data_IF_875553269229
#
_entry.id   IF_875553269229
#
_cell.length_a   1.000
_cell.length_b   1.000
_cell.length_c   1.000
_cell.angle_alpha   90.00
_cell.angle_beta   90.00
_cell.angle_gamma   90.00
#
_symmetry.space_group_name_H-M   'P 1'
#
loop_
_entity.id
_entity.type
_entity.pdbx_description
1 polymer ?
#
# COMPACT_ATOMS: atom_id res chain seq x y z
N UNK A 1 20.88 -8.18 -15.74
CA UNK A 1 19.93 -7.92 -15.14
C UNK A 1 18.73 -7.45 -15.68
N UNK A 2 17.55 -8.10 -15.63
CA UNK A 2 16.34 -8.02 -16.27
C UNK A 2 15.13 -8.07 -15.47
N UNK A 3 14.22 -6.84 -15.36
CA UNK A 3 13.16 -6.73 -14.32
C UNK A 3 11.67 -6.78 -15.53
N UNK A 4 10.87 -7.82 -15.15
CA UNK A 4 9.83 -7.43 -15.42
C UNK A 4 8.69 -6.89 -15.03
N UNK A 5 8.08 -5.53 -14.54
CA UNK A 5 6.64 -5.08 -13.64
C UNK A 5 5.97 -5.33 -14.21
N UNK A 6 5.16 -5.91 -13.72
CA UNK A 6 3.86 -6.57 -13.96
C UNK A 6 2.55 -6.11 -13.13
N UNK A 7 1.49 -5.74 -13.36
CA UNK A 7 0.27 -6.00 -12.53
C UNK A 7 -0.98 -5.96 -13.66
N UNK A 8 -2.12 -7.23 -13.22
CA UNK A 8 -3.49 -7.22 -14.05
C UNK A 8 -3.94 -5.77 -13.69
N UNK A 9 -4.83 -5.52 -14.59
CA UNK A 9 -5.67 -4.67 -14.31
C UNK A 9 -6.81 -4.97 -13.57
N UNK A 10 -6.86 -4.36 -11.94
CA UNK A 10 -7.46 -4.40 -10.57
C UNK A 10 -8.87 -3.65 -10.53
N UNK A 11 -8.94 -2.80 -11.63
CA UNK A 11 -10.45 -1.76 -11.75
C UNK A 11 -11.63 -2.63 -12.54
N UNK A 12 -12.23 -2.63 -11.56
CA UNK A 12 -13.84 -2.94 -11.95
C UNK A 12 -14.97 -2.19 -12.27
N UNK A 13 -15.26 -2.31 -13.93
CA UNK A 13 -15.59 -1.19 -14.73
C UNK A 13 -16.90 -0.75 -14.01
N UNK A 14 -17.49 0.29 -13.75
CA UNK A 14 -18.61 0.47 -12.89
C UNK A 14 -19.22 0.90 -14.18
N UNK A 15 -20.82 0.91 -14.52
CA UNK A 15 -21.88 1.35 -15.25
C UNK A 15 -21.68 2.37 -15.27
N UNK A 16 -21.74 3.23 -13.70
CA UNK A 16 -21.86 4.59 -13.29
C UNK A 16 -20.31 5.28 -13.49
N UNK A 17 -19.07 4.97 -13.88
CA UNK A 17 -18.28 5.63 -14.59
C UNK A 17 -17.07 5.85 -13.13
N UNK A 18 -17.38 5.19 -11.88
CA UNK A 18 -16.66 4.89 -10.79
C UNK A 18 -15.78 3.42 -11.04
N UNK A 19 -15.09 3.33 -11.66
CA UNK A 19 -14.14 2.00 -11.68
C UNK A 19 -13.22 1.85 -10.12
N UNK A 20 -13.52 0.67 -9.45
CA UNK A 20 -13.41 0.39 -8.43
C UNK A 20 -12.27 -0.47 -8.10
N UNK A 21 -11.46 -0.33 -7.05
CA UNK A 21 -10.14 -1.40 -7.31
C UNK A 21 -10.20 -2.39 -6.43
N UNK A 22 -10.71 -3.85 -7.00
CA UNK A 22 -10.81 -5.08 -6.27
C UNK A 22 -10.06 -5.26 -5.52
N UNK A 23 -8.53 -5.36 -5.82
CA UNK A 23 -7.23 -5.72 -5.16
C UNK A 23 -5.91 -4.21 -5.15
N UNK A 24 -5.69 -4.23 -4.35
CA UNK A 24 -4.29 -3.54 -3.62
C UNK A 24 -3.35 -3.13 -3.86
N UNK A 25 -2.95 -4.36 -4.62
CA UNK A 25 -1.57 -5.16 -5.25
C UNK A 25 -0.79 -4.20 -5.96
N UNK A 26 -1.44 -3.27 -7.12
CA UNK A 26 -0.64 -2.49 -7.56
C UNK A 26 0.14 -1.57 -6.88
N UNK A 27 -0.46 -0.17 -5.90
CA UNK A 27 0.12 0.54 -4.97
C UNK A 27 0.77 0.43 -3.91
N UNK A 28 0.36 -1.13 -3.35
CA UNK A 28 1.24 -1.89 -2.48
C UNK A 28 2.63 -2.45 -3.02
N UNK A 29 2.54 -3.07 -3.80
CA UNK A 29 3.87 -3.06 -4.61
C UNK A 29 4.65 -1.63 -5.15
N UNK A 30 3.65 -1.00 -5.02
CA UNK A 30 4.63 0.32 -5.58
C UNK A 30 5.29 1.49 -4.61
N UNK A 31 4.59 0.91 -3.46
CA UNK A 31 5.08 1.57 -2.05
C UNK A 31 6.32 0.40 -1.23
N UNK A 32 5.95 -0.43 -1.78
CA UNK A 32 7.59 -1.67 -1.82
C UNK A 32 8.29 -1.99 -2.32
N UNK A 33 8.41 -2.60 -3.45
CA UNK A 33 9.18 -3.23 -4.43
C UNK A 33 9.82 -2.19 -5.22
N UNK A 34 8.56 -1.58 -6.21
CA UNK A 34 9.10 -0.77 -7.39
C UNK A 34 9.75 0.06 -6.61
N UNK A 35 9.46 0.75 -5.62
CA UNK A 35 10.32 1.92 -5.04
C UNK A 35 11.64 1.16 -4.32
N UNK A 36 11.99 0.24 -3.71
CA UNK A 36 13.05 -0.34 -3.35
C UNK A 36 14.12 -0.37 -4.58
N UNK A 37 13.11 -1.45 -5.33
CA UNK A 37 14.20 -1.82 -6.50
C UNK A 37 14.48 -0.31 -7.58
N UNK A 38 13.90 0.60 -7.79
CA UNK A 38 14.52 2.06 -8.10
C UNK A 38 15.76 2.63 -6.75
N UNK A 39 15.32 2.28 -5.79
CA UNK A 39 16.32 2.95 -4.59
C UNK A 39 17.98 2.33 -4.88
N UNK A 40 17.45 1.22 -5.21
CA UNK A 40 19.13 0.36 -5.48
C UNK A 40 19.43 0.55 -6.53
N UNK A 41 19.32 0.94 -7.93
CA UNK A 41 19.78 1.62 -9.17
C UNK A 41 20.56 2.57 -8.69
N UNK A 42 19.86 3.74 -7.99
CA UNK A 42 20.29 4.96 -7.31
C UNK A 42 21.11 5.01 -6.65
N UNK A 43 21.22 4.10 -5.54
CA UNK A 43 22.44 3.84 -4.66
C UNK A 43 23.25 3.54 -5.29
N UNK A 44 23.42 2.55 -6.39
CA UNK A 44 24.62 2.00 -7.03
C UNK A 44 25.24 2.19 -8.55
N UNK A 45 25.58 3.19 -8.75
CA UNK A 45 26.03 3.27 -9.81
C UNK A 45 25.95 3.34 -11.51
N UNK A 46 27.38 1.91 -10.61
CA UNK A 46 27.63 0.83 -11.66
C UNK A 46 26.78 -0.19 -11.95
N UNK A 47 25.48 -0.37 -11.48
CA UNK A 47 25.07 -1.55 -12.12
C UNK A 47 23.69 -0.69 -13.12
N UNK A 48 23.41 -1.84 -14.01
CA UNK A 48 22.95 -1.76 -15.44
C UNK A 48 21.37 -2.83 -14.63
N UNK A 49 20.92 -2.00 -15.28
CA UNK A 49 19.23 -3.08 -15.72
C UNK A 49 17.91 -2.92 -17.10
N UNK A 50 17.61 -3.86 -17.45
CA UNK A 50 16.43 -3.70 -18.68
C UNK A 50 15.52 -3.64 -17.56
N UNK A 51 14.25 -2.39 -17.83
CA UNK A 51 13.33 -3.14 -16.80
C UNK A 51 11.70 -2.70 -17.93
N UNK A 52 11.26 -3.60 -17.90
CA UNK A 52 10.01 -4.03 -18.76
C UNK A 52 8.88 -3.13 -17.71
N UNK A 53 8.27 -2.47 -18.31
CA UNK A 53 6.89 -2.01 -17.69
C UNK A 53 5.72 -2.77 -18.67
N UNK A 54 4.68 -3.24 -18.05
CA UNK A 54 3.52 -3.20 -18.93
C UNK A 54 2.43 -2.26 -18.65
N UNK A 55 2.22 -1.42 -20.09
CA UNK A 55 1.47 -0.56 -19.98
C UNK A 55 0.43 -0.27 -18.78
N UNK A 56 -0.44 -1.08 -18.67
CA UNK A 56 -1.91 -1.14 -17.32
C UNK A 56 -1.16 -1.10 -15.81
N UNK A 57 -0.11 -1.42 -15.64
CA UNK A 57 0.81 -1.00 -14.72
C UNK A 57 0.87 0.73 -14.53
N UNK A 58 1.49 0.97 -15.50
CA UNK A 58 1.75 2.59 -15.33
C UNK A 58 0.33 3.66 -15.39
N UNK A 59 -0.56 3.04 -16.04
CA UNK A 59 -2.10 3.36 -16.15
C UNK A 59 -2.75 3.16 -14.66
N UNK A 60 -2.31 2.30 -13.99
CA UNK A 60 -2.69 2.26 -12.55
C UNK A 60 -1.95 2.82 -11.77
N UNK A 61 -0.70 3.15 -11.88
CA UNK A 61 0.43 4.17 -11.26
C UNK A 61 -0.10 5.48 -11.43
N UNK A 62 -0.63 5.84 -12.08
CA UNK A 62 -0.92 7.15 -12.87
C UNK A 62 -2.41 7.57 -12.21
N UNK A 63 -3.15 6.74 -12.19
CA UNK A 63 -4.62 6.79 -11.53
C UNK A 63 -4.20 6.79 -9.71
N UNK A 64 -3.44 5.79 -9.49
CA UNK A 64 -3.75 5.76 -7.77
C UNK A 64 -2.92 7.33 -7.61
N UNK A 65 -1.77 8.22 -7.91
CA UNK A 65 -1.10 9.47 -8.03
C UNK A 65 -1.99 10.34 -8.31
N UNK A 66 -3.20 10.09 -9.20
CA UNK A 66 -4.14 11.38 -9.72
C UNK A 66 -5.05 11.28 -7.73
N UNK A 67 -5.82 9.99 -7.70
CA UNK A 67 -6.62 9.18 -6.50
C UNK A 67 -6.01 10.44 -5.32
N UNK A 68 -4.98 10.03 -5.19
CA UNK A 68 -4.36 10.85 -3.92
C UNK A 68 -4.46 12.26 -4.07
N UNK A 69 -3.71 12.87 -5.21
CA UNK A 69 -3.47 14.31 -5.31
C UNK A 69 -4.97 15.03 -5.08
N UNK A 70 -6.14 14.12 -5.87
CA UNK A 70 -7.39 14.84 -5.89
C UNK A 70 -8.42 14.58 -4.38
N UNK A 71 -8.19 13.71 -3.41
CA UNK A 71 -8.49 12.87 -2.03
C UNK A 71 -9.53 12.51 -2.49
N UNK A 72 -9.62 12.10 -3.87
CA UNK A 72 -11.08 10.62 -3.94
C UNK A 72 -10.59 9.68 -4.45
N UNK A 73 -10.32 8.70 -3.25
CA UNK A 73 -10.06 7.50 -3.00
C UNK A 73 -10.92 6.34 -3.76
N UNK A 74 -10.41 5.40 -4.46
CA UNK A 74 -11.67 4.33 -5.23
C UNK A 74 -10.61 3.03 -4.63
N UNK A 75 -9.59 3.17 -3.78
CA UNK A 75 -9.41 1.62 -3.40
C UNK A 75 -9.62 1.57 -1.55
N UNK A 76 -10.67 0.63 -1.48
CA UNK A 76 -11.17 0.13 -0.58
C UNK A 76 -10.34 0.58 1.23
N UNK A 77 -9.07 0.04 0.85
CA UNK A 77 -8.12 0.07 1.98
C UNK A 77 -7.58 1.51 2.18
N UNK A 78 -7.12 2.03 1.03
CA UNK A 78 -6.83 3.89 0.98
C UNK A 78 -8.06 4.76 1.34
N UNK A 79 -9.39 4.33 1.34
CA UNK A 79 -10.95 5.10 1.92
C UNK A 79 -10.41 4.44 3.81
N UNK A 80 -10.27 3.54 3.82
CA UNK A 80 -10.09 3.27 5.07
C UNK A 80 -9.45 3.50 5.65
N UNK A 81 -8.25 3.96 5.44
CA UNK A 81 -6.84 4.91 5.79
C UNK A 81 -7.26 6.20 6.23
N UNK A 82 -7.53 6.47 5.06
CA UNK A 82 -8.65 8.08 4.85
C UNK A 82 -9.64 8.47 6.09
N UNK A 83 -10.50 7.07 6.37
CA UNK A 83 -12.21 7.38 6.88
C UNK A 83 -11.72 8.12 8.41
N UNK A 84 -12.34 9.05 8.75
CA UNK A 84 -12.08 9.73 9.95
C UNK A 84 -12.93 8.97 10.62
N UNK A 85 -14.31 8.40 11.13
CA UNK A 85 -14.97 7.61 11.85
C UNK A 85 -15.12 6.25 11.34
N UNK A 86 -14.46 5.53 11.49
CA UNK A 86 -14.17 4.00 12.14
C UNK A 86 -14.95 3.31 13.00
N UNK A 87 -16.06 3.62 13.88
CA UNK A 87 -16.59 3.09 14.60
C UNK A 87 -18.05 3.18 13.67
N UNK A 88 -18.41 4.13 12.75
CA UNK A 88 -19.26 3.34 11.84
C UNK A 88 -19.38 2.84 11.02
N UNK A 89 -18.15 1.70 10.52
CA UNK A 89 -18.37 0.69 10.14
C UNK A 89 -19.62 -0.74 10.70
N UNK A 90 -19.74 -0.67 8.70
CA UNK A 90 -20.68 -1.97 9.54
C UNK A 90 -19.88 -3.17 9.89
N UNK A 91 -20.78 -4.30 10.20
CA UNK A 91 -19.98 -5.65 10.60
C UNK A 91 -19.39 -6.09 9.47
N UNK A 92 -19.91 -6.14 7.97
CA UNK A 92 -18.99 -6.52 6.78
C UNK A 92 -17.86 -5.83 6.19
N UNK A 93 -18.35 -4.24 6.98
CA UNK A 93 -17.15 -3.62 6.65
C UNK A 93 -15.71 -3.50 7.26
N UNK A 94 -16.04 -4.17 8.74
CA UNK A 94 -14.88 -4.71 9.44
C UNK A 94 -14.72 -5.68 8.92
N UNK A 95 -15.45 -7.00 8.75
CA UNK A 95 -14.84 -8.34 8.52
C UNK A 95 -13.97 -8.33 7.09
N UNK A 96 -14.62 -6.99 5.92
CA UNK A 96 -13.75 -6.69 4.40
C UNK A 96 -12.13 -6.18 4.78
N UNK A 97 -12.36 -5.26 5.80
CA UNK A 97 -10.71 -4.60 6.40
C UNK A 97 -10.33 -5.40 6.86
N UNK A 98 -10.64 -6.50 8.07
CA UNK A 98 -9.78 -7.27 8.68
C UNK A 98 -9.23 -8.34 7.80
N UNK A 99 -10.12 -8.86 6.71
CA UNK A 99 -9.76 -10.20 5.96
C UNK A 99 -8.46 -9.54 4.94
N UNK A 100 -8.52 -8.45 4.71
CA UNK A 100 -7.38 -7.73 3.76
C UNK A 100 -6.35 -7.43 4.44
N UNK A 101 -6.48 -6.59 5.32
CA UNK A 101 -5.12 -6.47 6.02
C UNK A 101 -4.28 -8.08 6.77
N UNK A 102 -4.68 -8.46 7.05
CA UNK A 102 -4.50 -9.81 7.61
C UNK A 102 -3.74 -11.14 6.19
N UNK A 103 -4.16 -10.67 5.00
CA UNK A 103 -3.33 -11.26 3.45
C UNK A 103 -2.63 -11.13 3.30
N UNK A 104 -1.70 -11.18 3.83
CA UNK A 104 -0.21 -10.89 3.83
C UNK A 104 1.11 -12.48 4.01
N UNK A 105 2.22 -12.10 4.06
CA UNK A 105 2.96 -13.37 4.01
C UNK A 105 3.41 -12.52 5.84
N UNK A 106 2.58 -13.40 6.93
CA UNK A 106 2.79 -13.54 8.17
C UNK A 106 3.99 -13.45 8.65
N UNK A 107 5.02 -14.55 8.04
CA UNK A 107 6.60 -14.59 8.63
C UNK A 107 7.50 -13.60 8.86
N UNK A 108 7.02 -12.72 7.35
CA UNK A 108 7.73 -11.57 6.88
C UNK A 108 6.96 -10.12 7.13
N UNK A 109 6.00 -10.12 7.03
CA UNK A 109 5.16 -8.50 7.19
C UNK A 109 4.42 -8.07 8.48
N UNK A 110 4.09 -9.82 9.68
CA UNK A 110 3.77 -9.32 10.37
C UNK A 110 3.88 -9.86 11.80
N UNK A 111 4.68 -11.01 11.67
CA UNK A 111 5.26 -11.54 12.83
C UNK A 111 6.84 -10.43 13.32
N UNK A 112 7.36 -9.64 12.77
CA UNK A 112 8.70 -8.88 12.75
C UNK A 112 7.68 -7.50 13.59
N UNK A 113 6.46 -7.48 13.84
CA UNK A 113 5.89 -6.00 14.06
C UNK A 113 5.08 -6.73 15.56
N UNK A 114 5.69 -6.96 16.29
CA UNK A 114 4.84 -6.89 17.84
C UNK A 114 3.32 -6.39 18.51
N UNK A 115 3.50 -5.00 17.58
CA UNK A 115 1.62 -4.62 17.80
C UNK A 115 1.21 -4.86 16.76
N UNK A 116 1.33 -5.27 15.20
CA UNK A 116 0.31 -6.10 14.15
C UNK A 116 0.56 -7.14 14.26
N UNK A 117 1.21 -7.73 15.30
CA UNK A 117 0.97 -9.38 15.81
C UNK A 117 -0.15 -9.63 16.89
N UNK A 118 -0.14 -8.44 17.43
CA UNK A 118 -0.94 -8.15 18.75
C UNK A 118 -2.47 -8.40 17.67
N UNK A 119 -2.82 -7.23 17.32
CA UNK A 119 -3.82 -7.02 16.73
C UNK A 119 -4.20 -8.41 16.17
N UNK A 120 -3.66 -9.15 15.52
CA UNK A 120 -3.86 -10.42 14.66
C UNK A 120 -4.37 -11.52 15.65
N UNK A 121 -3.32 -11.72 16.77
CA UNK A 121 -3.75 -12.71 18.23
C UNK A 121 -5.43 -12.24 18.44
N UNK A 122 -5.56 -10.82 18.91
CA UNK A 122 -6.98 -10.50 19.37
C UNK A 122 -7.52 -10.85 17.87
N UNK A 123 -7.84 -10.58 17.05
CA UNK A 123 -8.48 -10.99 15.94
C UNK A 123 -8.87 -12.31 15.57
N UNK A 124 -8.08 -13.81 15.83
CA UNK A 124 -8.27 -15.08 15.80
C UNK A 124 -8.88 -15.24 17.00
N UNK A 125 -8.81 -14.67 18.24
CA UNK A 125 -9.58 -14.82 19.49
C UNK A 125 -11.13 -14.39 19.21
N UNK A 126 -11.22 -13.35 18.72
CA UNK A 126 -12.71 -12.49 18.78
C UNK A 126 -13.55 -13.69 17.31
N UNK A 127 -12.89 -14.35 16.29
CA UNK A 127 -13.62 -15.00 15.42
C UNK A 127 -13.48 -16.46 15.31
N UNK A 128 -13.67 -16.90 16.90
CA UNK A 128 -13.14 -18.04 16.91
C UNK A 128 -14.62 -19.17 16.84
N UNK A 129 -15.75 -18.24 17.60
CA UNK A 129 -17.15 -18.04 17.39
C UNK A 129 -17.52 -17.82 16.40
N UNK A 130 -16.85 -17.61 15.26
CA UNK A 130 -17.58 -16.27 14.12
C UNK A 130 -18.02 -14.84 14.43
N UNK A 131 -17.80 -14.08 13.07
CA UNK A 131 -17.31 -12.77 12.84
C UNK A 131 -18.05 -11.70 13.95
N UNK A 132 -19.19 -12.43 14.71
CA UNK A 132 -19.65 -11.28 15.43
C UNK A 132 -18.97 -10.88 16.57
N UNK A 133 -17.59 -11.64 16.92
CA UNK A 133 -16.63 -10.78 17.47
C UNK A 133 -16.00 -9.42 16.74
N UNK A 134 -16.08 -9.57 16.06
CA UNK A 134 -15.44 -8.29 14.87
C UNK A 134 -16.40 -6.87 15.93
N UNK A 135 -17.95 -7.01 16.03
CA UNK A 135 -18.58 -6.14 16.59
C UNK A 135 -17.86 -5.01 17.82
N UNK A 136 -17.18 -6.01 18.57
CA UNK A 136 -16.66 -5.28 19.83
C UNK A 136 -15.35 -4.61 19.87
N UNK A 137 -15.03 -4.54 18.55
CA UNK A 137 -13.20 -4.13 18.40
C UNK A 137 -13.61 -2.75 18.44
N UNK A 138 -12.88 -1.79 18.79
CA UNK A 138 -12.95 -0.02 19.14
C UNK A 138 -12.40 0.36 17.48
N UNK A 139 -12.97 1.60 17.39
CA UNK A 139 -12.17 2.62 16.26
C UNK A 139 -11.02 2.34 16.12
N UNK A 140 -10.59 2.50 18.03
CA UNK A 140 -8.68 2.37 17.70
C UNK A 140 -8.42 0.79 17.20
N UNK A 141 -8.82 0.05 17.37
CA UNK A 141 -8.30 -1.30 17.14
C UNK A 141 -8.09 -1.61 15.10
N UNK A 142 -8.93 -0.50 14.48
CA UNK A 142 -9.36 -0.95 13.26
C UNK A 142 -8.11 0.23 12.64
N UNK A 143 -7.91 1.58 13.31
CA UNK A 143 -6.74 2.39 13.09
C UNK A 143 -5.71 2.31 13.33
N UNK A 144 -5.47 1.30 14.04
CA UNK A 144 -4.17 0.69 14.31
C UNK A 144 -3.97 -0.51 13.39
N UNK A 145 -4.88 -1.43 13.13
CA UNK A 145 -4.84 -2.62 11.91
C UNK A 145 -4.24 -2.23 10.65
N UNK A 146 -5.14 -1.10 10.12
CA UNK A 146 -5.39 -0.35 8.91
C UNK A 146 -3.78 0.31 8.95
N UNK A 147 -3.03 0.83 9.65
CA UNK A 147 -2.02 1.47 9.77
C UNK A 147 -0.92 0.96 9.64
N UNK A 148 -0.92 -0.60 10.56
CA UNK A 148 -0.03 -1.41 10.57
C UNK A 148 0.06 -2.02 9.27
N UNK A 149 -0.60 -2.31 8.84
CA UNK A 149 -0.94 -2.82 7.39
C UNK A 149 -0.18 -2.15 6.33
N UNK A 150 -0.64 -1.02 6.54
CA UNK A 150 0.47 -0.04 5.17
C UNK A 150 1.55 0.63 5.52
N UNK A 151 1.62 0.26 6.89
CA UNK A 151 3.81 0.41 7.27
C UNK A 151 4.38 -0.45 6.98
N UNK A 152 3.60 -1.86 7.30
CA UNK A 152 4.58 -3.43 7.30
C UNK A 152 4.47 -3.50 5.60
N UNK A 153 3.91 -2.55 4.71
CA UNK A 153 3.97 -3.10 3.09
C UNK A 153 5.15 -2.01 2.50
N UNK A 154 5.00 -0.82 3.51
CA UNK A 154 6.33 0.26 3.24
C UNK A 154 7.57 -0.43 2.90
N UNK A 155 8.47 0.09 1.65
CA UNK A 155 9.62 -0.23 1.17
C UNK A 155 11.24 -0.24 2.42
N UNK A 156 12.02 -0.98 2.50
CA UNK A 156 13.03 -0.31 2.91
C UNK A 156 13.50 0.89 3.18
N UNK A 157 13.29 1.02 1.66
CA UNK A 157 14.23 2.43 1.07
C UNK A 157 13.48 3.58 1.71
N UNK A 158 12.00 3.19 2.17
CA UNK A 158 10.75 4.63 2.28
C UNK A 158 10.84 4.72 4.16
N UNK A 159 10.92 3.27 4.62
CA UNK A 159 11.43 3.23 6.18
C UNK A 159 12.51 3.82 6.70
N UNK A 160 13.28 4.38 5.94
CA UNK A 160 14.68 4.93 5.98
C UNK A 160 14.94 6.61 5.87
N UNK A 161 14.50 6.54 4.49
CA UNK A 161 13.75 7.87 4.32
C UNK A 161 13.12 8.84 4.86
N UNK A 162 11.98 8.21 5.03
CA UNK A 162 10.84 9.07 5.17
C UNK A 162 10.32 9.19 7.12
N UNK A 163 10.80 10.48 7.42
CA UNK A 163 10.75 10.80 9.05
C UNK A 163 9.09 10.39 9.95
N UNK A 164 8.25 10.65 8.99
CA UNK A 164 6.78 10.56 9.33
C UNK A 164 6.76 8.83 8.93
N UNK A 165 7.32 7.99 8.15
CA UNK A 165 7.08 6.48 8.53
C UNK A 165 7.67 5.85 9.61
N UNK A 166 8.63 6.35 10.01
CA UNK A 166 10.04 6.21 11.12
C UNK A 166 9.02 6.29 12.32
N UNK A 167 8.67 7.81 12.33
CA UNK A 167 7.66 8.16 13.48
C UNK A 167 6.78 7.35 13.79
N UNK A 168 6.36 6.78 13.19
CA UNK A 168 4.73 6.27 12.76
C UNK A 168 5.32 4.83 13.23
N UNK A 169 6.35 4.20 12.45
CA UNK A 169 6.62 2.69 13.03
C UNK A 169 6.88 3.11 14.58
N UNK A 170 7.91 4.19 15.43
CA UNK A 170 7.67 4.11 16.56
C UNK A 170 7.41 4.62 17.38
N UNK A 171 5.95 4.89 17.18
CA UNK A 171 4.76 4.91 17.77
C UNK A 171 3.80 3.88 18.29
N UNK A 172 3.91 3.33 16.95
CA UNK A 172 3.42 1.84 17.35
C UNK A 172 1.91 1.24 17.45
N UNK A 173 1.24 2.11 18.28
CA UNK A 173 -0.09 1.85 18.44
C UNK A 173 -0.66 3.40 19.00
N UNK A 174 -2.04 3.20 18.95
CA UNK A 174 -2.99 4.39 18.87
C UNK A 174 -3.05 5.88 17.91
N UNK A 175 -2.92 4.76 16.47
CA UNK A 175 -3.02 6.04 15.68
C UNK A 175 -4.35 6.61 15.49
N UNK A 176 -4.27 7.98 15.52
CA UNK A 176 -5.50 8.87 15.40
C UNK A 176 -5.59 9.57 13.58
N UNK A 177 -6.60 10.01 13.16
CA UNK A 177 -6.89 10.57 12.00
C UNK A 177 -5.92 11.36 11.36
N UNK A 178 -5.13 11.94 12.00
CA UNK A 178 -3.69 12.44 11.53
C UNK A 178 -3.08 11.92 11.16
N UNK A 179 -2.23 11.03 12.33
CA UNK A 179 -1.07 10.12 11.56
C UNK A 179 -1.93 8.96 10.57
N UNK A 180 -2.80 8.16 10.72
CA UNK A 180 -3.40 8.05 8.84
C UNK A 180 -3.55 8.46 7.93
N UNK A 181 -3.65 9.86 7.90
CA UNK A 181 -3.85 11.15 6.69
C UNK A 181 -2.62 11.28 6.15
N UNK A 182 -1.40 11.55 7.57
CA UNK A 182 0.01 11.60 7.18
C UNK A 182 0.52 10.43 6.15
N UNK A 183 0.38 9.33 6.59
CA UNK A 183 0.49 7.53 6.41
C UNK A 183 0.12 7.96 4.71
N UNK A 184 -1.32 8.50 4.61
CA UNK A 184 -1.85 7.94 2.90
C UNK A 184 -1.24 9.20 2.22
N UNK A 185 -0.88 10.73 2.97
CA UNK A 185 0.27 11.59 1.96
C UNK A 185 1.70 11.14 1.33
N UNK A 186 1.65 9.91 2.14
CA UNK A 186 3.22 9.35 2.15
C UNK A 186 3.40 8.49 1.38
N UNK A 187 1.86 7.25 0.77
CA UNK A 187 1.79 6.94 -0.12
C UNK A 187 1.88 7.31 -1.56
N UNK A 188 0.81 8.30 -1.05
CA UNK A 188 0.50 9.45 -2.47
C UNK A 188 1.89 10.01 -3.24
N UNK A 189 2.60 10.29 -2.72
CA UNK A 189 4.24 10.74 -2.86
C UNK A 189 4.57 9.89 -3.56
N UNK A 190 4.90 8.26 -2.49
CA UNK A 190 5.62 7.54 -3.28
C UNK A 190 4.92 6.98 -4.45
N UNK A 191 4.07 6.67 -4.75
CA UNK A 191 3.70 6.16 -6.05
C UNK A 191 3.62 7.29 -6.76
N UNK A 192 3.36 8.15 -6.98
CA UNK A 192 3.91 9.47 -7.89
C UNK A 192 5.03 9.39 -8.04
N UNK A 193 6.21 9.31 -7.06
CA UNK A 193 7.49 9.33 -7.54
C UNK A 193 7.89 8.60 -8.52
N UNK A 194 7.11 7.09 -8.85
CA UNK A 194 8.24 5.84 -9.47
C UNK A 194 8.13 6.48 -11.06
N UNK A 195 7.24 6.92 -11.29
CA UNK A 195 7.25 7.19 -13.17
C UNK A 195 8.53 7.62 -13.38
N UNK A 196 8.41 9.08 -12.57
CA UNK A 196 9.60 10.18 -12.54
C UNK A 196 10.71 9.94 -12.30
N UNK A 197 10.82 8.84 -11.35
CA UNK A 197 12.48 7.96 -11.15
C UNK A 197 12.80 7.03 -12.09
N UNK A 198 12.24 5.94 -12.34
CA UNK A 198 12.25 5.18 -13.58
C UNK A 198 12.93 6.20 -14.90
N UNK A 199 12.08 6.98 -15.17
CA UNK A 199 12.54 7.88 -16.42
C UNK A 199 13.92 8.96 -16.16
N UNK A 200 13.95 9.07 -14.85
CA UNK A 200 15.21 9.72 -14.76
C UNK A 200 16.62 8.70 -14.53
N UNK A 201 16.72 7.28 -14.15
CA UNK A 201 17.26 6.31 -14.32
C UNK A 201 17.45 6.15 -15.93
N UNK A 202 16.54 6.13 -16.85
CA UNK A 202 16.71 5.91 -17.83
C UNK A 202 17.60 7.18 -18.71
N UNK A 203 17.20 8.26 -18.63
CA UNK A 203 17.80 9.46 -18.87
C UNK A 203 19.23 9.57 -18.57
N UNK A 204 19.67 9.07 -17.43
CA UNK A 204 21.11 8.33 -16.69
C UNK A 204 21.30 7.78 -17.39
N UNK A 205 21.33 6.80 -18.18
CA UNK A 205 21.53 5.73 -18.82
C UNK A 205 21.58 4.33 -17.74
N UNK A 206 21.60 4.50 -16.59
CA UNK A 206 21.24 3.20 -15.71
C UNK A 206 20.57 2.12 -16.37
N UNK A 207 19.65 2.46 -16.95
CA UNK A 207 18.21 1.11 -17.37
C UNK A 207 18.15 1.57 -18.33
N UNK A 208 17.50 0.57 -19.38
CA UNK A 208 17.09 0.27 -20.60
C UNK A 208 15.46 -0.01 -20.32
N UNK A 209 14.80 0.61 -20.74
CA UNK A 209 13.46 0.80 -20.94
C UNK A 209 12.90 -0.09 -21.85
N UNK A 210 11.88 -1.13 -21.87
CA UNK A 210 11.42 -1.69 -22.51
C UNK A 210 9.63 -2.11 -22.27
N UNK A 211 9.03 -2.11 -23.16
CA UNK A 211 6.98 -2.12 -22.96
C UNK A 211 6.75 -3.59 -23.88
N UNK A 212 5.91 -4.06 -22.93
CA UNK A 212 4.83 -5.37 -24.12
C UNK A 212 3.48 -4.05 -24.32
N UNK A 213 3.19 -4.98 -26.05
CA UNK A 213 2.05 -4.71 -26.05
C UNK A 213 0.87 -3.96 -24.52
N UNK A 214 0.14 -2.99 -25.33
CA UNK A 214 -1.22 -2.79 -24.19
C UNK A 214 -1.98 -4.23 -23.70
N UNK A 215 -2.12 -5.23 -22.61
CA UNK A 215 -2.79 -6.35 -22.99
C UNK A 215 -4.62 -6.24 -22.77
#
# INVERSE_FOLDING_TARGET
LMWHMHQPDYRLADPGGGDEFVLPWTYLHAIKDYTDMAAHLERHPAMRAVVNFVPVLLDQLEDYAAQCTRGVLRDPLLRSLGRQDLDAMSLDERRALTNACFRSNHKTMLEPYPHYKRLHELYVRAVAEGDSGLWYFSAGYFADLVTWYHLAWCGESERRQRPVIAQLLSKGSGFDHADRLALLEQIGQIVGSLIPRYRALAAAGRIELSATPYA
#
